data_IF_726615382258
#
_entry.id   IF_726615382258
#
_cell.length_a   1.000
_cell.length_b   1.000
_cell.length_c   1.000
_cell.angle_alpha   90.00
_cell.angle_beta   90.00
_cell.angle_gamma   90.00
#
_symmetry.space_group_name_H-M   'P 1'
#
loop_
_entity.id
_entity.type
_entity.pdbx_description
1 polymer ?
#
# COMPACT_ATOMS: atom_id res chain seq x y z
N UNK A 1 -17.71 16.05 -54.87
CA UNK A 1 -17.36 16.59 -55.85
C UNK A 1 -18.46 16.39 -56.86
N UNK A 2 -19.37 17.27 -57.81
CA UNK A 2 -20.05 16.30 -58.25
C UNK A 2 -19.74 15.67 -59.72
N UNK A 3 -20.28 14.57 -60.07
CA UNK A 3 -19.85 13.70 -61.39
C UNK A 3 -20.22 14.49 -62.54
N UNK A 4 -21.54 14.75 -62.91
CA UNK A 4 -22.07 15.84 -64.29
C UNK A 4 -22.24 16.80 -63.44
N UNK A 5 -22.43 17.85 -64.72
CA UNK A 5 -23.10 19.19 -64.52
C UNK A 5 -24.95 18.93 -64.24
N UNK A 6 -25.33 18.03 -64.71
CA UNK A 6 -26.82 18.01 -64.10
C UNK A 6 -26.99 17.10 -62.75
N UNK A 7 -25.84 16.53 -62.01
CA UNK A 7 -26.28 16.28 -60.68
C UNK A 7 -25.74 17.36 -60.13
N UNK A 8 -24.75 18.70 -60.39
CA UNK A 8 -25.19 19.41 -59.71
C UNK A 8 -25.90 20.46 -59.86
N UNK A 9 -26.28 20.61 -61.14
CA UNK A 9 -27.97 21.35 -61.34
C UNK A 9 -28.56 21.34 -60.08
N UNK A 10 -29.16 19.98 -60.60
CA UNK A 10 -30.26 18.98 -59.31
C UNK A 10 -29.50 19.46 -58.04
N UNK A 11 -28.58 19.36 -57.53
CA UNK A 11 -28.10 19.58 -56.15
C UNK A 11 -28.90 21.25 -55.89
N UNK A 12 -28.55 22.67 -56.23
CA UNK A 12 -28.74 23.77 -56.31
C UNK A 12 -30.32 23.77 -56.29
N UNK A 13 -31.07 23.37 -57.20
CA UNK A 13 -32.50 23.42 -57.60
C UNK A 13 -32.73 23.14 -56.06
N UNK A 14 -32.48 21.85 -55.55
CA UNK A 14 -32.62 21.31 -53.84
C UNK A 14 -32.22 22.21 -52.87
N UNK A 15 -30.80 22.73 -52.79
CA UNK A 15 -30.65 23.65 -51.91
C UNK A 15 -31.15 25.08 -51.78
N UNK A 16 -32.23 25.46 -52.94
CA UNK A 16 -33.04 26.68 -53.13
C UNK A 16 -34.52 26.60 -52.33
N UNK A 17 -34.97 25.28 -53.20
CA UNK A 17 -35.97 24.60 -52.67
C UNK A 17 -36.10 24.64 -50.72
N UNK A 18 -35.14 24.35 -50.43
CA UNK A 18 -34.53 24.40 -49.03
C UNK A 18 -34.33 25.76 -48.32
N UNK A 19 -33.74 26.39 -48.87
CA UNK A 19 -33.44 27.83 -48.58
C UNK A 19 -35.13 28.76 -48.65
N UNK A 20 -36.16 28.41 -49.63
CA UNK A 20 -36.99 29.01 -49.40
C UNK A 20 -38.01 28.26 -49.00
N UNK A 21 -37.71 27.23 -47.71
CA UNK A 21 -38.59 26.42 -46.72
C UNK A 21 -37.79 26.91 -45.46
N UNK A 22 -37.07 27.75 -45.23
CA UNK A 22 -36.34 27.78 -44.04
C UNK A 22 -35.56 26.58 -43.42
N UNK A 23 -35.28 25.43 -44.24
CA UNK A 23 -34.58 23.63 -43.54
C UNK A 23 -33.33 24.08 -44.29
N UNK A 24 -32.94 25.01 -44.97
CA UNK A 24 -31.71 24.80 -45.91
C UNK A 24 -30.03 24.85 -44.67
N UNK A 25 -29.90 23.95 -44.16
CA UNK A 25 -28.50 24.10 -43.67
C UNK A 25 -27.09 23.84 -44.79
N UNK A 26 -26.00 24.89 -44.54
CA UNK A 26 -25.08 24.75 -45.12
C UNK A 26 -24.00 23.20 -45.07
N UNK A 27 -23.22 22.94 -46.55
CA UNK A 27 -22.50 21.98 -46.13
C UNK A 27 -21.49 22.12 -45.13
N UNK A 28 -20.79 23.00 -44.85
CA UNK A 28 -20.15 22.91 -43.32
C UNK A 28 -20.89 22.61 -42.22
N UNK A 29 -21.94 23.36 -42.77
CA UNK A 29 -22.09 23.00 -41.29
C UNK A 29 -22.84 21.53 -41.25
N UNK A 30 -23.28 20.93 -41.94
CA UNK A 30 -24.04 19.00 -42.46
C UNK A 30 -22.53 18.63 -42.11
N UNK A 31 -21.32 18.88 -42.24
CA UNK A 31 -19.74 18.31 -42.45
C UNK A 31 -19.74 18.58 -40.99
N UNK A 32 -19.51 19.55 -40.49
CA UNK A 32 -19.35 19.81 -38.56
C UNK A 32 -20.32 18.86 -37.97
N UNK A 33 -21.80 19.11 -38.35
CA UNK A 33 -22.54 17.96 -37.30
C UNK A 33 -22.22 16.47 -37.33
N UNK A 34 -22.00 16.10 -39.47
CA UNK A 34 -21.40 14.36 -39.41
C UNK A 34 -20.19 14.73 -38.31
N UNK A 35 -19.40 15.32 -38.21
CA UNK A 35 -17.74 15.07 -37.56
C UNK A 35 -18.14 15.08 -36.17
N UNK A 36 -18.94 15.71 -35.13
CA UNK A 36 -19.26 16.20 -34.50
C UNK A 36 -20.21 14.75 -33.45
N UNK A 37 -20.64 14.04 -34.56
CA UNK A 37 -21.80 12.93 -34.32
C UNK A 37 -20.25 11.59 -34.23
N UNK A 38 -20.07 11.57 -35.45
CA UNK A 38 -18.95 10.93 -35.11
C UNK A 38 -17.55 10.39 -33.97
N UNK A 39 -17.63 11.75 -33.72
CA UNK A 39 -16.19 11.97 -32.86
C UNK A 39 -17.38 11.47 -31.65
N UNK A 40 -18.59 11.75 -31.09
CA UNK A 40 -19.21 11.42 -30.33
C UNK A 40 -19.67 10.04 -30.25
N UNK A 41 -20.35 9.39 -31.20
CA UNK A 41 -20.31 8.24 -31.62
C UNK A 41 -18.81 6.98 -30.50
N UNK A 42 -18.46 7.88 -31.31
CA UNK A 42 -17.06 6.83 -31.53
C UNK A 42 -16.04 7.30 -29.98
N UNK A 43 -16.48 8.33 -29.25
CA UNK A 43 -16.48 8.62 -27.91
C UNK A 43 -17.26 7.51 -26.52
N UNK A 44 -18.87 7.71 -27.58
CA UNK A 44 -19.59 6.53 -26.92
C UNK A 44 -19.06 5.04 -26.65
N UNK A 45 -18.47 4.27 -27.75
CA UNK A 45 -18.01 3.47 -28.17
C UNK A 45 -17.34 3.06 -26.88
N UNK A 46 -16.12 3.93 -26.10
CA UNK A 46 -15.41 3.57 -25.32
C UNK A 46 -15.59 2.46 -24.14
N UNK A 47 -14.53 1.44 -24.03
CA UNK A 47 -14.81 0.01 -23.61
C UNK A 47 -13.94 0.13 -21.91
N UNK A 48 -14.63 -0.33 -20.88
CA UNK A 48 -13.74 -0.04 -19.79
C UNK A 48 -12.55 -0.60 -20.16
N UNK A 49 -12.46 -1.68 -20.85
CA UNK A 49 -10.77 -2.38 -21.30
C UNK A 49 -9.66 -1.41 -21.72
N UNK A 50 -10.47 -0.40 -23.04
CA UNK A 50 -9.38 1.07 -23.57
C UNK A 50 -9.31 1.88 -22.64
N UNK A 51 -10.50 2.02 -21.70
CA UNK A 51 -9.85 3.20 -20.75
C UNK A 51 -8.66 2.82 -19.30
N UNK A 52 -9.28 1.72 -19.42
CA UNK A 52 -7.96 0.90 -18.05
C UNK A 52 -6.74 1.12 -18.77
N UNK A 53 -6.27 0.60 -20.15
CA UNK A 53 -5.05 0.87 -20.84
C UNK A 53 -5.06 2.67 -20.78
N UNK A 54 -5.63 3.61 -20.69
CA UNK A 54 -5.44 4.75 -20.81
C UNK A 54 -4.75 5.00 -19.70
N UNK A 55 -6.48 4.84 -18.74
CA UNK A 55 -5.60 5.42 -16.92
C UNK A 55 -4.70 4.66 -17.02
N UNK A 56 -4.10 3.76 -16.78
CA UNK A 56 -2.92 2.81 -16.81
C UNK A 56 -1.41 3.19 -16.83
N UNK A 57 -1.57 3.96 -18.68
CA UNK A 57 -0.24 4.92 -19.18
C UNK A 57 -0.75 6.21 -18.70
N UNK A 58 -1.52 6.63 -17.64
CA UNK A 58 -1.13 8.21 -16.97
C UNK A 58 -0.62 7.91 -16.02
N UNK A 59 -1.01 6.71 -15.13
CA UNK A 59 -0.41 6.62 -13.98
C UNK A 59 1.16 6.39 -14.31
N UNK A 60 2.12 5.68 -15.14
CA UNK A 60 3.03 5.57 -15.53
C UNK A 60 3.85 6.35 -15.90
N UNK A 61 3.16 7.19 -16.39
CA UNK A 61 3.66 9.09 -17.13
C UNK A 61 3.95 9.67 -15.78
N UNK A 62 3.06 9.74 -14.44
CA UNK A 62 2.80 10.87 -13.33
C UNK A 62 4.07 9.76 -12.31
N UNK A 63 5.11 10.57 -12.25
CA UNK A 63 6.55 10.38 -11.75
C UNK A 63 6.12 10.30 -10.30
N UNK A 64 5.10 11.07 -9.69
CA UNK A 64 4.83 10.95 -8.43
C UNK A 64 4.10 9.03 -7.69
N UNK A 65 3.82 8.76 -8.99
CA UNK A 65 3.20 7.29 -8.59
C UNK A 65 4.87 6.19 -8.37
N UNK A 66 4.40 5.57 -7.26
CA UNK A 66 5.34 4.10 -7.32
C UNK A 66 4.98 3.12 -8.09
N UNK A 67 6.57 2.56 -9.57
CA UNK A 67 6.48 1.48 -10.18
C UNK A 67 5.10 0.46 -9.84
N UNK A 68 5.69 0.37 -8.17
CA UNK A 68 4.97 -1.29 -7.93
C UNK A 68 3.80 -0.98 -7.52
N UNK A 69 2.70 0.29 -7.52
CA UNK A 69 1.45 0.40 -7.73
C UNK A 69 0.79 0.05 -9.18
N UNK A 70 1.43 0.66 -10.01
CA UNK A 70 1.09 0.48 -11.81
C UNK A 70 1.16 -0.98 -11.61
N UNK A 71 2.16 -1.58 -11.31
CA UNK A 71 2.36 -2.91 -11.26
C UNK A 71 1.10 -4.04 -11.15
N UNK A 72 0.50 -3.74 -9.73
CA UNK A 72 -0.02 -4.46 -8.81
C UNK A 72 -1.46 -3.82 -9.26
N UNK A 73 -1.70 -2.65 -9.82
CA UNK A 73 -3.23 -2.27 -10.29
C UNK A 73 -3.75 -2.31 -11.70
N UNK A 74 -2.52 -2.52 -12.43
CA UNK A 74 -2.58 -3.92 -14.39
C UNK A 74 -2.49 -4.73 -13.82
N UNK A 75 -1.75 -5.92 -12.51
CA UNK A 75 -2.78 -6.90 -11.93
C UNK A 75 -3.62 -7.49 -11.36
N UNK A 76 -4.44 -6.25 -10.74
CA UNK A 76 -6.16 -6.64 -10.67
C UNK A 76 -6.77 -6.43 -11.53
N UNK A 77 -6.43 -5.45 -12.37
CA UNK A 77 -7.58 -5.05 -13.81
C UNK A 77 -7.44 -6.52 -14.04
N UNK A 78 -6.15 -7.06 -15.28
CA UNK A 78 -6.25 -7.99 -15.92
C UNK A 78 -6.75 -9.02 -15.16
N UNK A 79 -6.58 -9.54 -13.79
CA UNK A 79 -7.51 -10.69 -13.39
C UNK A 79 -8.50 -10.66 -12.85
N UNK A 80 -9.01 -9.75 -12.24
CA UNK A 80 -9.95 -9.30 -11.80
C UNK A 80 -11.33 -8.47 -12.32
N UNK A 81 -11.18 -7.95 -12.93
CA UNK A 81 -11.94 -6.94 -13.42
C UNK A 81 -12.39 -7.00 -14.86
N UNK A 82 -10.97 -6.77 -16.17
CA UNK A 82 -11.71 -6.86 -17.08
C UNK A 82 -11.89 -8.32 -17.80
N UNK A 83 -11.63 -9.52 -17.32
CA UNK A 83 -12.07 -10.76 -17.88
C UNK A 83 -13.56 -10.97 -17.91
N UNK A 84 -14.47 -9.92 -17.14
CA UNK A 84 -16.26 -9.93 -17.42
C UNK A 84 -16.35 -8.47 -17.52
N UNK A 85 -15.44 -7.28 -17.04
CA UNK A 85 -15.93 -6.06 -17.62
C UNK A 85 -15.67 -5.40 -18.81
N UNK A 86 -14.44 -5.85 -19.18
CA UNK A 86 -13.23 -5.07 -20.12
C UNK A 86 -14.04 -4.74 -21.25
N UNK A 87 -15.25 -5.73 -22.32
CA UNK A 87 -15.79 -5.30 -22.60
C UNK A 87 -16.76 -4.23 -23.14
N UNK A 88 -17.63 -3.97 -21.81
CA UNK A 88 -18.70 -3.05 -21.71
C UNK A 88 -18.03 -1.85 -22.00
N UNK A 89 -19.21 -1.08 -22.81
CA UNK A 89 -18.99 0.20 -23.13
C UNK A 89 -19.09 1.24 -21.41
N UNK A 90 -18.28 2.35 -21.26
CA UNK A 90 -18.20 2.96 -20.12
C UNK A 90 -19.86 3.36 -19.77
N UNK A 91 -20.47 4.03 -21.35
CA UNK A 91 -21.65 4.72 -20.82
C UNK A 91 -22.78 3.86 -20.42
N UNK A 92 -22.37 2.39 -20.95
CA UNK A 92 -23.29 1.31 -20.16
C UNK A 92 -23.11 0.75 -19.15
N UNK A 93 -22.16 1.19 -18.22
CA UNK A 93 -21.84 0.07 -17.08
C UNK A 93 -22.92 0.85 -16.06
N UNK A 94 -23.25 -0.20 -15.64
CA UNK A 94 -24.39 -0.06 -14.16
C UNK A 94 -24.00 -0.81 -12.84
N UNK A 95 -23.66 0.01 -11.85
CA UNK A 95 -24.00 0.22 -10.43
C UNK A 95 -24.08 -1.49 -10.13
N UNK A 96 -25.58 -2.15 -11.07
CA UNK A 96 -25.78 -3.59 -10.53
C UNK A 96 -24.75 -4.13 -11.18
N UNK A 97 -23.99 -4.13 -12.79
CA UNK A 97 -23.34 -4.91 -12.90
C UNK A 97 -22.40 -4.86 -12.19
N UNK A 98 -21.34 -3.70 -11.68
CA UNK A 98 -20.60 -3.59 -10.70
C UNK A 98 -21.13 -4.19 -9.31
N UNK A 99 -21.43 -4.50 -8.58
CA UNK A 99 -21.92 -5.13 -7.50
C UNK A 99 -21.81 -6.32 -7.88
N UNK A 100 -22.83 -7.32 -9.05
CA UNK A 100 -23.17 -8.65 -8.97
C UNK A 100 -21.51 -9.34 -9.54
N UNK A 101 -20.61 -8.60 -10.47
CA UNK A 101 -19.44 -8.90 -10.24
C UNK A 101 -18.48 -8.91 -9.02
N UNK A 102 -18.09 -7.99 -8.31
CA UNK A 102 -17.93 -7.74 -7.19
C UNK A 102 -18.20 -8.74 -5.98
N UNK A 103 -19.78 -9.02 -5.96
CA UNK A 103 -20.25 -10.09 -5.29
C UNK A 103 -19.92 -11.94 -6.11
N UNK A 104 -19.76 -11.82 -7.11
CA UNK A 104 -19.37 -12.96 -8.25
C UNK A 104 -17.44 -13.20 -7.26
N UNK A 105 -16.82 -12.50 -7.69
CA UNK A 105 -15.52 -12.51 -7.19
C UNK A 105 -15.36 -12.69 -5.91
N UNK A 106 -16.24 -12.25 -4.91
CA UNK A 106 -16.31 -12.77 -3.27
C UNK A 106 -16.56 -13.97 -3.20
N UNK A 107 -17.08 -14.68 -4.20
CA UNK A 107 -17.49 -16.06 -4.17
C UNK A 107 -16.62 -17.01 -5.09
N UNK A 108 -14.96 -16.51 -4.97
CA UNK A 108 -14.53 -17.02 -6.12
C UNK A 108 -13.76 -18.06 -5.01
N UNK A 109 -12.66 -19.34 -4.94
CA UNK A 109 -12.33 -20.15 -3.82
C UNK A 109 -11.17 -19.12 -3.73
N UNK A 110 -10.26 -19.06 -2.53
CA UNK A 110 -8.66 -18.59 -2.71
C UNK A 110 -7.55 -19.55 -3.52
N UNK A 111 -7.00 -19.10 -4.10
CA UNK A 111 -5.77 -19.90 -4.78
C UNK A 111 -4.70 -20.22 -4.03
N UNK A 112 -4.73 -18.96 -2.79
CA UNK A 112 -3.41 -19.23 -1.64
C UNK A 112 -3.68 -19.94 -0.39
N UNK A 113 -5.26 -20.38 -0.03
CA UNK A 113 -5.90 -20.73 1.04
C UNK A 113 -6.90 -21.66 0.25
N UNK A 114 -6.55 -22.95 -0.44
CA UNK A 114 -7.67 -23.90 -0.91
C UNK A 114 -8.39 -24.48 0.85
N UNK A 115 -10.30 -23.79 0.51
CA UNK A 115 -10.95 -24.08 2.30
C UNK A 115 -10.97 -22.65 2.74
N UNK A 116 -10.30 -21.73 2.67
CA UNK A 116 -10.48 -20.82 3.37
C UNK A 116 -11.65 -19.97 2.61
N UNK A 117 -12.77 -19.86 3.14
CA UNK A 117 -14.19 -18.80 2.57
C UNK A 117 -12.63 -17.27 2.56
N UNK A 118 -13.06 -16.58 1.42
CA UNK A 118 -12.73 -15.47 0.88
C UNK A 118 -13.70 -14.71 1.50
N UNK A 119 -14.19 -14.29 2.32
CA UNK A 119 -15.08 -13.43 2.67
C UNK A 119 -14.85 -12.10 2.24
N UNK A 120 -14.96 -11.85 0.78
CA UNK A 120 -15.48 -10.54 0.54
C UNK A 120 -14.32 -10.67 -0.60
N UNK A 121 -14.85 -9.55 -1.71
CA UNK A 121 -13.55 -8.84 -2.68
C UNK A 121 -12.45 -8.39 -2.31
N UNK A 122 -11.23 -8.98 -2.63
CA UNK A 122 -10.13 -8.48 -2.44
C UNK A 122 -10.23 -6.61 -2.51
N UNK A 123 -9.72 -6.27 -0.79
CA UNK A 123 -10.02 -4.68 -0.83
C UNK A 123 -9.26 -4.06 -2.16
N UNK A 124 -7.87 -4.60 -2.77
CA UNK A 124 -7.50 -3.77 -3.63
C UNK A 124 -8.08 -3.75 -4.99
N UNK A 125 -9.03 -4.69 -5.40
CA UNK A 125 -9.97 -4.57 -6.32
C UNK A 125 -11.28 -3.70 -6.51
N UNK A 126 -11.58 -3.63 -5.05
CA UNK A 126 -12.47 -2.04 -5.23
C UNK A 126 -11.94 -1.13 -4.96
N UNK A 127 -10.77 -1.10 -4.81
CA UNK A 127 -9.75 0.19 -4.51
C UNK A 127 -9.37 0.77 -6.15
N UNK A 128 -9.23 -0.02 -6.46
CA UNK A 128 -8.57 -0.04 -8.24
C UNK A 128 -9.57 0.42 -8.96
N UNK A 129 -11.03 -0.59 -9.14
CA UNK A 129 -11.92 -0.10 -9.36
C UNK A 129 -12.92 1.32 -9.55
N UNK A 130 -12.87 1.42 -7.86
CA UNK A 130 -13.45 2.98 -8.44
C UNK A 130 -12.26 4.33 -7.84
N UNK A 131 -11.02 3.97 -8.11
CA UNK A 131 -10.10 4.66 -8.55
C UNK A 131 -10.16 5.37 -10.01
N UNK A 132 -10.73 4.09 -10.93
CA UNK A 132 -10.06 3.62 -12.56
C UNK A 132 -11.67 4.32 -12.87
N UNK A 133 -12.78 4.17 -12.17
CA UNK A 133 -13.81 5.13 -12.37
C UNK A 133 -14.60 6.55 -12.29
N UNK A 134 -13.52 6.90 -10.84
CA UNK A 134 -13.56 7.78 -10.63
C UNK A 134 -12.72 8.90 -11.77
N UNK A 135 -12.04 8.23 -11.93
CA UNK A 135 -11.43 9.33 -12.77
C UNK A 135 -11.72 8.93 -14.54
N UNK A 136 -12.29 8.12 -15.15
CA UNK A 136 -13.27 8.16 -15.95
C UNK A 136 -14.38 9.32 -15.81
N UNK A 137 -15.09 9.51 -14.76
CA UNK A 137 -15.92 10.27 -14.53
C UNK A 137 -15.24 11.33 -14.70
N UNK A 138 -14.23 11.67 -14.08
CA UNK A 138 -13.28 13.57 -13.98
C UNK A 138 -12.99 13.73 -15.53
N UNK A 139 -12.46 12.85 -16.07
CA UNK A 139 -12.07 12.84 -17.63
C UNK A 139 -13.41 12.77 -18.72
N UNK A 140 -14.91 12.53 -18.06
CA UNK A 140 -15.52 12.28 -19.10
C UNK A 140 -15.79 11.35 -20.06
N UNK A 141 -14.65 10.03 -20.21
CA UNK A 141 -14.34 9.29 -20.72
C UNK A 141 -15.61 8.49 -21.27
N UNK A 142 -15.36 8.21 -22.53
CA UNK A 142 -16.61 7.46 -23.19
C UNK A 142 -18.22 7.92 -22.95
N UNK A 143 -18.12 8.96 -22.52
CA UNK A 143 -19.41 10.03 -22.18
C UNK A 143 -20.02 9.66 -21.08
N UNK A 144 -18.85 9.07 -20.08
CA UNK A 144 -19.65 8.86 -18.68
C UNK A 144 -19.37 10.25 -17.55
N UNK A 145 -20.71 11.18 -17.27
CA UNK A 145 -20.53 11.84 -16.31
C UNK A 145 -20.61 12.11 -14.96
N UNK A 146 -21.21 10.62 -14.80
CA UNK A 146 -21.32 10.26 -13.25
C UNK A 146 -22.03 8.46 -13.21
N UNK A 147 -21.13 7.91 -11.64
CA UNK A 147 -20.99 6.62 -11.85
C UNK A 147 -21.02 6.35 -9.77
N UNK A 148 -22.18 6.07 -9.87
CA UNK A 148 -22.15 5.70 -8.16
C UNK A 148 -22.11 4.82 -7.86
N UNK A 149 -20.69 4.14 -7.42
CA UNK A 149 -20.13 3.17 -7.32
C UNK A 149 -20.62 2.45 -5.84
N UNK A 150 -20.87 1.45 -6.36
CA UNK A 150 -21.75 0.66 -4.56
C UNK A 150 -21.35 0.71 -3.67
N UNK A 151 -22.45 1.42 -2.52
CA UNK A 151 -21.78 1.00 -1.19
C UNK A 151 -21.91 0.12 -0.58
N UNK A 152 -22.07 -1.33 -1.03
CA UNK A 152 -22.46 -2.42 -0.30
C UNK A 152 -20.42 -2.82 -0.65
N UNK A 153 -19.68 -2.17 -1.34
CA UNK A 153 -18.73 -2.37 -2.12
C UNK A 153 -17.73 -1.65 -1.08
N UNK A 154 -18.26 -0.47 -0.32
CA UNK A 154 -17.74 0.12 0.84
C UNK A 154 -17.18 -1.13 1.81
N UNK A 155 -15.81 -1.63 1.98
CA UNK A 155 -15.42 -2.60 2.66
C UNK A 155 -15.28 -2.09 4.22
N UNK A 156 -16.80 -2.65 4.92
CA UNK A 156 -16.70 -2.22 6.22
C UNK A 156 -15.30 -3.30 6.59
N UNK A 157 -14.22 -2.73 6.94
CA UNK A 157 -13.00 -3.45 7.80
C UNK A 157 -14.50 -4.05 9.20
N UNK A 158 -14.62 -5.00 8.70
CA UNK A 158 -14.24 -5.89 10.57
C UNK A 158 -13.49 -5.13 11.05
N UNK A 159 -12.70 -4.53 12.12
CA UNK A 159 -11.91 -4.66 12.57
C UNK A 159 -12.39 -5.89 13.60
N UNK A 160 -11.41 -6.70 13.42
CA UNK A 160 -11.37 -7.76 14.77
C UNK A 160 -11.28 -6.71 15.74
N UNK A 161 -12.10 -6.86 16.82
CA UNK A 161 -12.23 -6.47 17.89
C UNK A 161 -10.75 -5.55 18.63
N UNK A 162 -9.90 -6.94 18.14
CA UNK A 162 -8.82 -7.33 18.65
C UNK A 162 -7.48 -6.84 16.88
N UNK A 163 -7.91 -6.24 16.13
CA UNK A 163 -6.73 -5.32 15.43
C UNK A 163 -5.95 -4.19 15.77
N UNK A 164 -5.87 -4.46 17.34
CA UNK A 164 -4.43 -3.95 17.94
C UNK A 164 -3.25 -4.57 17.69
N UNK A 165 -2.85 -4.74 16.31
CA UNK A 165 -1.42 -5.50 15.32
C UNK A 165 -1.30 -6.83 16.36
N UNK A 166 -1.51 -7.91 15.73
CA UNK A 166 -1.08 -9.17 16.20
C UNK A 166 0.41 -8.96 16.65
N UNK A 167 0.69 -9.01 18.32
CA UNK A 167 1.73 -8.81 18.47
C UNK A 167 2.87 -10.07 19.49
N UNK A 168 3.96 -10.08 19.10
CA UNK A 168 4.30 -10.84 19.90
C UNK A 168 5.10 -11.20 21.49
N UNK A 169 5.10 -11.46 21.85
CA UNK A 169 6.07 -11.39 23.07
C UNK A 169 7.35 -11.40 22.97
N UNK A 170 8.34 -11.17 23.84
CA UNK A 170 9.83 -11.26 23.68
C UNK A 170 10.08 -12.68 23.55
N UNK A 171 9.32 -13.26 24.76
CA UNK A 171 9.99 -15.21 23.91
C UNK A 171 9.64 -15.68 22.75
N UNK A 172 8.23 -14.89 22.44
CA UNK A 172 7.96 -15.54 20.97
C UNK A 172 9.08 -14.81 19.92
N UNK A 173 9.39 -13.54 20.21
CA UNK A 173 10.56 -13.39 19.39
C UNK A 173 11.43 -14.10 19.29
N UNK A 174 12.49 -14.19 20.89
CA UNK A 174 13.48 -15.19 20.61
C UNK A 174 13.03 -16.57 19.63
N UNK A 175 12.38 -17.42 20.20
CA UNK A 175 11.78 -18.43 19.63
C UNK A 175 12.22 -18.34 18.26
N UNK A 176 11.32 -17.68 17.48
CA UNK A 176 11.47 -16.89 16.24
C UNK A 176 12.78 -16.97 15.50
N UNK A 177 13.42 -16.42 16.29
CA UNK A 177 14.98 -16.09 15.74
C UNK A 177 16.07 -17.11 16.05
N UNK A 178 15.63 -18.11 17.06
CA UNK A 178 16.58 -19.33 17.22
C UNK A 178 16.21 -20.51 15.95
N UNK A 179 14.90 -20.17 15.51
CA UNK A 179 14.33 -20.88 14.21
C UNK A 179 14.68 -20.56 13.36
N UNK A 180 15.46 -19.72 12.98
CA UNK A 180 15.80 -19.07 11.44
C UNK A 180 17.41 -19.69 11.16
N UNK A 181 17.74 -19.89 9.86
CA UNK A 181 18.68 -20.34 9.35
C UNK A 181 19.24 -18.99 10.01
N UNK A 182 21.24 -20.03 10.49
CA UNK A 182 22.12 -18.82 11.61
C UNK A 182 22.11 -17.47 10.81
N UNK A 183 22.00 -17.45 9.41
CA UNK A 183 22.65 -16.00 8.59
C UNK A 183 21.48 -15.08 8.49
N UNK A 184 20.03 -15.93 9.17
CA UNK A 184 18.87 -15.11 8.90
C UNK A 184 18.43 -14.51 10.67
N UNK A 185 18.81 -14.80 11.43
CA UNK A 185 18.60 -14.85 12.82
C UNK A 185 18.63 -13.26 13.14
N UNK A 186 19.55 -12.53 12.43
CA UNK A 186 19.60 -11.10 12.61
C UNK A 186 18.35 -10.40 12.37
N UNK A 187 17.94 -11.20 11.31
CA UNK A 187 16.16 -10.36 10.26
C UNK A 187 15.18 -10.03 11.79
N UNK A 188 14.93 -10.87 12.23
CA UNK A 188 13.67 -11.02 13.29
C UNK A 188 13.87 -9.99 14.36
N UNK A 189 15.17 -10.09 15.16
CA UNK A 189 15.42 -8.79 16.40
C UNK A 189 15.90 -7.18 15.87
N UNK A 190 16.13 -7.19 14.42
CA UNK A 190 15.80 -6.26 13.75
C UNK A 190 14.75 -5.36 12.71
N UNK A 191 13.87 -6.84 12.54
CA UNK A 191 12.57 -6.33 12.33
C UNK A 191 11.72 -5.60 13.32
N UNK A 192 11.64 -6.43 14.86
CA UNK A 192 11.44 -6.17 15.53
C UNK A 192 11.31 -5.18 15.77
N UNK A 193 12.77 -4.86 17.29
CA UNK A 193 13.73 -4.11 17.91
C UNK A 193 13.99 -2.99 17.20
N UNK A 194 13.80 -2.99 16.01
CA UNK A 194 14.41 -1.66 15.63
C UNK A 194 13.10 -1.27 14.66
N UNK A 195 12.03 -2.28 14.57
CA UNK A 195 10.61 -1.49 13.84
C UNK A 195 10.90 -1.31 12.07
N UNK A 196 11.46 -1.77 11.41
CA UNK A 196 11.87 -2.35 10.18
C UNK A 196 10.69 -2.72 9.60
N UNK A 197 10.42 -2.08 8.30
CA UNK A 197 9.98 -2.76 6.67
C UNK A 197 10.34 -4.07 6.77
N UNK A 198 9.86 -5.24 5.88
CA UNK A 198 10.91 -5.93 5.50
C UNK A 198 12.05 -5.23 3.96
N UNK A 199 10.86 -4.60 3.18
CA UNK A 199 11.84 -3.67 2.23
C UNK A 199 13.21 -2.68 2.59
N UNK A 200 12.92 -2.61 3.63
CA UNK A 200 13.76 -1.89 4.72
C UNK A 200 14.83 -2.41 5.60
N UNK A 201 14.64 -3.71 5.73
CA UNK A 201 15.17 -4.62 6.03
C UNK A 201 16.19 -5.12 5.08
N UNK A 202 16.13 -5.92 4.04
CA UNK A 202 16.42 -6.41 3.23
C UNK A 202 16.91 -5.16 2.36
N UNK A 203 16.95 -3.95 2.17
CA UNK A 203 17.70 -2.90 1.66
C UNK A 203 18.80 -2.21 2.75
N UNK A 204 18.91 -3.10 3.93
CA UNK A 204 20.18 -2.67 4.77
C UNK A 204 21.42 -2.61 4.01
N UNK A 205 22.54 -2.05 4.16
CA UNK A 205 23.92 -2.30 4.01
C UNK A 205 24.88 -1.92 5.36
N UNK A 206 25.74 -2.55 5.14
CA UNK A 206 26.91 -2.87 6.60
C UNK A 206 27.19 -1.32 6.76
N UNK A 207 27.31 -0.15 5.78
CA UNK A 207 27.49 1.51 6.16
C UNK A 207 26.32 2.14 6.78
N UNK A 208 24.88 1.74 7.16
CA UNK A 208 24.26 2.01 7.62
C UNK A 208 23.60 1.69 8.70
N UNK A 209 24.78 0.64 9.65
CA UNK A 209 24.80 0.53 11.19
C UNK A 209 26.29 1.07 11.74
N UNK A 210 26.47 2.28 12.52
CA UNK A 210 27.22 2.64 13.01
C UNK A 210 27.60 3.10 14.51
N UNK A 211 28.50 3.30 15.07
CA UNK A 211 29.02 2.99 16.41
C UNK A 211 28.55 1.27 17.12
N UNK A 212 28.44 1.02 16.62
CA UNK A 212 28.03 -0.73 17.34
C UNK A 212 29.05 -1.17 18.56
N UNK A 213 30.24 -0.69 18.67
CA UNK A 213 31.39 -0.57 19.91
C UNK A 213 30.79 0.18 20.77
N UNK A 214 29.70 1.24 21.03
CA UNK A 214 29.46 2.38 21.74
C UNK A 214 28.06 2.12 21.93
N UNK A 215 27.02 1.11 23.33
CA UNK A 215 25.93 1.01 23.19
C UNK A 215 25.02 2.74 23.29
N UNK A 216 25.97 3.37 23.72
CA UNK A 216 25.19 5.04 23.78
C UNK A 216 25.23 6.00 22.15
N UNK A 217 25.86 5.12 21.66
CA UNK A 217 25.88 5.96 20.10
C UNK A 217 25.46 4.86 18.94
N UNK A 218 25.07 3.88 19.02
CA UNK A 218 24.87 2.75 18.07
C UNK A 218 23.42 2.88 17.68
N UNK A 219 23.35 3.20 16.48
CA UNK A 219 22.44 3.87 15.71
C UNK A 219 22.08 2.60 14.14
N UNK A 220 21.45 2.56 13.67
CA UNK A 220 20.62 1.91 12.61
C UNK A 220 19.99 3.12 11.17
N UNK A 221 20.65 3.26 10.37
CA UNK A 221 20.23 4.34 9.28
C UNK A 221 19.23 3.97 8.34
N UNK A 222 17.95 3.98 7.99
CA UNK A 222 16.95 3.81 6.79
C UNK A 222 17.20 4.63 6.19
N UNK A 223 18.21 4.49 5.14
CA UNK A 223 17.93 5.27 3.94
C UNK A 223 17.64 4.71 2.24
N UNK A 224 17.57 3.60 2.49
CA UNK A 224 16.98 2.35 1.23
C UNK A 224 15.89 1.55 1.77
N UNK A 225 15.48 1.30 0.74
CA UNK A 225 14.34 -0.39 0.78
C UNK A 225 14.59 -0.89 -0.48
N UNK A 226 15.09 -2.53 0.02
CA UNK A 226 14.75 -3.42 -1.51
C UNK A 226 13.24 -3.32 -1.86
N UNK A 227 12.91 -2.65 -2.98
CA UNK A 227 11.74 -2.89 -3.73
C UNK A 227 11.89 -4.42 -5.01
N UNK A 228 10.85 -5.92 -4.55
CA UNK A 228 11.17 -7.09 -5.14
C UNK A 228 10.50 -6.58 -6.64
N UNK A 229 9.29 -5.62 -6.77
CA UNK A 229 8.77 -5.40 -8.10
C UNK A 229 9.80 -5.11 -8.80
N UNK A 230 10.89 -3.99 -8.73
CA UNK A 230 11.28 -3.22 -9.27
C UNK A 230 12.80 -4.42 -9.24
N UNK A 231 13.36 -5.18 -8.26
CA UNK A 231 14.40 -5.89 -8.51
C UNK A 231 15.69 -4.90 -8.52
N UNK A 232 15.33 -3.69 -7.36
CA UNK A 232 16.06 -2.65 -7.58
C UNK A 232 16.56 -2.16 -6.12
N UNK A 233 17.25 -1.12 -5.44
CA UNK A 233 17.38 -0.12 -4.22
C UNK A 233 16.64 1.18 -4.58
N UNK A 234 15.79 1.34 -3.69
CA UNK A 234 15.20 2.55 -3.99
C UNK A 234 14.87 3.60 -2.94
N UNK A 235 14.38 4.63 -2.77
CA UNK A 235 13.94 5.33 -1.66
C UNK A 235 13.04 4.56 -0.45
N UNK A 236 12.84 4.87 1.01
CA UNK A 236 12.22 4.11 1.07
C UNK A 236 10.93 4.77 0.89
N UNK A 237 9.65 4.24 1.10
CA UNK A 237 8.13 4.67 0.70
C UNK A 237 7.70 6.16 1.95
N UNK A 238 7.02 6.79 1.42
CA UNK A 238 6.89 8.17 1.54
C UNK A 238 7.51 9.02 2.45
N UNK A 239 9.64 8.73 2.07
CA UNK A 239 10.60 9.79 2.19
C UNK A 239 10.67 9.51 4.02
N UNK A 240 10.52 8.23 4.51
CA UNK A 240 10.58 7.87 5.71
C UNK A 240 12.28 7.41 6.01
N UNK A 241 13.34 7.75 5.46
CA UNK A 241 14.61 8.47 5.66
C UNK A 241 14.46 8.59 7.31
N UNK A 242 15.31 7.74 8.09
CA UNK A 242 15.19 8.21 9.72
C UNK A 242 16.43 7.40 10.30
N UNK A 243 16.55 7.53 11.38
CA UNK A 243 18.10 6.71 12.22
C UNK A 243 17.44 6.23 13.51
N UNK A 244 17.44 5.05 13.94
CA UNK A 244 17.38 4.30 14.86
C UNK A 244 18.27 4.39 15.91
N UNK A 245 18.37 4.25 16.92
CA UNK A 245 19.18 3.79 17.59
C UNK A 245 18.97 2.38 18.56
N UNK A 246 20.19 1.19 18.31
CA UNK A 246 19.94 0.34 18.50
C UNK A 246 20.13 -0.19 19.80
N UNK A 247 19.37 -0.71 19.94
CA UNK A 247 19.38 -1.27 21.72
C UNK A 247 20.61 -2.38 22.05
N UNK A 248 21.15 -1.69 22.87
CA UNK A 248 22.30 -2.58 23.54
C UNK A 248 22.47 -3.44 23.34
N UNK A 249 21.83 -4.78 23.61
CA UNK A 249 21.27 -6.29 23.71
C UNK A 249 21.57 -6.51 22.50
N UNK A 250 21.03 -5.87 21.36
CA UNK A 250 21.31 -6.51 19.53
C UNK A 250 22.93 -6.38 19.34
N UNK A 251 23.98 -5.35 20.02
CA UNK A 251 25.39 -5.11 19.44
C UNK A 251 25.60 -6.34 19.21
N UNK A 252 25.96 -7.56 20.41
CA UNK A 252 26.83 -8.44 20.35
C UNK A 252 26.00 -9.51 19.17
N UNK A 253 25.31 -9.76 18.98
CA UNK A 253 24.59 -10.91 17.98
C UNK A 253 24.84 -9.98 16.59
N UNK A 254 24.43 -8.22 16.62
CA UNK A 254 24.59 -7.53 15.14
C UNK A 254 26.23 -8.12 14.68
N UNK A 255 26.99 -7.50 15.52
CA UNK A 255 28.33 -7.77 15.49
C UNK A 255 29.06 -9.17 14.65
N UNK A 256 28.64 -10.16 15.66
CA UNK A 256 28.90 -11.77 15.18
C UNK A 256 28.28 -11.77 14.34
N UNK A 257 27.06 -11.29 13.58
CA UNK A 257 26.16 -11.30 12.20
C UNK A 257 27.33 -11.21 11.14
N UNK A 258 27.76 -9.05 10.93
CA UNK A 258 28.75 -8.76 10.56
C UNK A 258 30.09 -9.25 9.91
N UNK A 259 30.40 -10.38 10.95
CA UNK A 259 31.54 -10.93 10.78
C UNK A 259 31.89 -12.19 10.30
N UNK A 260 30.69 -12.81 10.42
CA UNK A 260 30.35 -14.36 10.02
C UNK A 260 29.57 -14.40 8.97
N UNK A 261 28.39 -13.60 8.44
CA UNK A 261 27.74 -13.58 7.30
C UNK A 261 27.64 -12.49 6.33
N UNK A 262 28.16 -11.55 6.42
CA UNK A 262 27.92 -10.30 5.63
C UNK A 262 29.45 -9.93 5.28
N UNK A 263 29.05 -9.67 3.44
CA UNK A 263 30.41 -9.78 3.11
C UNK A 263 31.17 -8.80 3.27
N UNK A 264 32.30 -8.42 3.19
CA UNK A 264 33.02 -7.09 3.05
C UNK A 264 32.97 -6.08 2.33
N UNK A 265 32.68 -4.83 2.76
CA UNK A 265 32.63 -3.51 2.06
C UNK A 265 31.32 -3.05 2.38
N UNK A 266 31.14 -1.36 2.23
CA UNK A 266 30.62 -0.30 2.72
C UNK A 266 28.90 -0.63 2.11
N UNK A 267 29.20 -1.10 0.99
CA UNK A 267 27.66 -1.40 0.44
C UNK A 267 27.28 -2.83 0.66
N UNK A 268 27.67 -3.81 1.35
CA UNK A 268 27.08 -5.19 1.34
C UNK A 268 26.03 -5.08 1.99
N UNK A 269 25.01 -5.92 1.56
CA UNK A 269 23.82 -6.19 2.21
C UNK A 269 24.23 -7.02 3.43
N UNK A 270 23.26 -6.41 4.69
CA UNK A 270 23.21 -6.87 6.00
C UNK A 270 22.79 -8.41 5.81
N UNK A 271 21.60 -8.66 5.05
CA UNK A 271 21.53 -9.76 4.88
C UNK A 271 21.89 -10.80 3.47
N UNK A 272 23.26 -11.29 3.84
CA UNK A 272 23.55 -11.68 2.79
C UNK A 272 22.95 -13.62 2.18
N UNK A 273 22.97 -13.54 1.19
CA UNK A 273 23.05 -15.40 1.18
C UNK A 273 24.35 -15.74 1.00
N UNK A 274 24.60 -17.58 0.77
CA UNK A 274 25.96 -18.04 0.59
C UNK A 274 27.10 -17.55 -0.30
N UNK A 275 26.41 -16.49 -1.97
CA UNK A 275 27.12 -16.18 -2.62
C UNK A 275 27.50 -14.52 -2.17
N UNK A 276 27.17 -14.20 -1.65
CA UNK A 276 27.25 -12.67 -0.76
C UNK A 276 26.39 -11.65 -1.51
N UNK A 277 25.45 -12.03 -2.45
CA UNK A 277 24.58 -11.13 -2.93
C UNK A 277 23.25 -10.99 -1.76
N UNK A 278 22.69 -10.31 -2.45
CA UNK A 278 20.85 -10.34 -1.12
C UNK A 278 20.27 -11.59 -1.07
N UNK A 279 19.83 -11.34 0.04
CA UNK A 279 18.97 -12.58 0.09
C UNK A 279 17.32 -12.01 -0.29
N UNK A 280 16.79 -13.10 -1.41
CA UNK A 280 15.50 -12.36 -1.60
C UNK A 280 14.13 -12.74 -0.90
N UNK A 281 13.72 -11.93 -0.81
CA UNK A 281 12.52 -12.06 0.13
C UNK A 281 11.47 -13.35 0.01
N UNK A 282 11.91 -14.13 -1.18
CA UNK A 282 11.12 -15.79 -1.00
C UNK A 282 12.05 -17.08 -0.06
N UNK A 283 13.32 -16.48 -0.16
CA UNK A 283 13.97 -17.23 1.04
C UNK A 283 13.68 -16.54 2.41
N UNK A 284 13.70 -15.67 2.28
CA UNK A 284 13.67 -15.11 3.83
C UNK A 284 11.60 -15.78 4.55
N UNK A 285 10.60 -15.09 3.16
CA UNK A 285 9.98 -15.78 3.72
C UNK A 285 9.31 -17.40 3.49
N UNK A 286 10.67 -17.96 3.25
CA UNK A 286 10.74 -19.82 3.75
C UNK A 286 11.02 -20.15 4.54
N UNK A 287 12.26 -19.32 5.43
CA UNK A 287 12.45 -19.51 6.65
C UNK A 287 11.45 -19.36 7.75
N UNK A 288 10.71 -17.88 7.35
CA UNK A 288 9.98 -17.10 8.31
C UNK A 288 8.62 -18.21 8.42
N UNK A 289 8.00 -18.94 8.07
CA UNK A 289 7.19 -20.03 7.86
C UNK A 289 7.29 -21.20 8.79
N UNK A 290 8.99 -21.44 8.61
CA UNK A 290 9.32 -22.52 9.85
C UNK A 290 9.08 -21.64 11.21
N UNK A 291 10.52 -20.30 11.33
CA UNK A 291 10.25 -19.69 12.45
C UNK A 291 8.87 -19.55 13.54
N UNK A 292 7.71 -18.92 12.60
CA UNK A 292 6.60 -18.57 13.18
C UNK A 292 5.82 -19.81 13.61
N UNK A 293 5.66 -21.44 13.13
CA UNK A 293 5.20 -22.50 13.32
C UNK A 293 6.09 -22.77 14.57
N UNK A 294 7.65 -22.60 14.95
CA UNK A 294 8.04 -22.98 15.88
C UNK A 294 7.52 -22.40 17.66
N UNK A 295 7.52 -20.80 17.23
CA UNK A 295 6.54 -20.18 17.89
C UNK A 295 5.13 -20.40 18.34
N UNK A 296 4.70 -21.50 17.84
CA UNK A 296 3.31 -21.92 17.74
C UNK A 296 2.10 -20.34 17.31
N UNK A 297 2.49 -19.66 16.40
CA UNK A 297 2.09 -18.53 15.57
C UNK A 297 1.89 -18.58 14.31
N UNK A 298 1.29 -19.54 13.79
CA UNK A 298 1.47 -20.53 12.10
C UNK A 298 0.82 -19.35 11.32
N UNK A 299 -0.24 -18.12 11.91
CA UNK A 299 -0.80 -17.24 11.42
C UNK A 299 0.01 -16.12 11.14
N UNK A 300 1.14 -15.69 12.14
CA UNK A 300 1.56 -14.17 12.65
C UNK A 300 2.71 -13.57 11.38
N UNK A 301 2.26 -12.82 10.96
CA UNK A 301 2.98 -12.14 9.38
C UNK A 301 4.04 -11.12 10.00
N UNK A 302 5.37 -11.22 8.96
CA UNK A 302 7.09 -10.93 9.38
C UNK A 302 6.24 -9.34 9.43
N UNK A 303 5.51 -8.32 8.81
CA UNK A 303 5.17 -7.63 9.73
C UNK A 303 4.94 -6.91 10.92
N UNK A 304 4.40 -8.40 11.57
CA UNK A 304 3.58 -8.26 13.04
C UNK A 304 5.00 -7.89 13.86
N UNK A 305 6.31 -8.25 13.50
CA UNK A 305 7.13 -8.23 14.33
C UNK A 305 7.76 -6.62 14.06
N UNK A 306 7.24 -5.92 13.45
CA UNK A 306 7.41 -4.25 13.60
C UNK A 306 6.39 -3.81 14.16
N UNK A 307 5.06 -4.38 14.01
CA UNK A 307 4.30 -3.97 15.19
C UNK A 307 4.06 -4.23 16.81
N UNK A 308 5.03 -5.94 16.71
CA UNK A 308 5.19 -6.09 18.11
C UNK A 308 6.34 -4.63 18.55
N UNK A 309 7.58 -4.41 18.09
CA UNK A 309 8.26 -3.37 18.51
C UNK A 309 7.93 -1.80 18.79
N UNK A 310 6.94 -1.56 17.71
CA UNK A 310 6.57 -0.61 17.95
C UNK A 310 5.56 -0.09 19.40
N UNK A 311 4.47 -1.70 19.30
CA UNK A 311 3.78 -1.58 20.74
C UNK A 311 4.68 -2.16 21.92
N UNK A 312 5.63 -2.26 22.03
CA UNK A 312 6.51 -2.49 23.09
C UNK A 312 7.60 -1.30 23.11
N UNK A 313 7.79 -0.67 22.33
CA UNK A 313 8.52 1.27 22.89
C UNK A 313 7.70 1.94 23.34
N UNK A 314 6.06 1.59 22.75
CA UNK A 314 5.25 2.56 23.11
C UNK A 314 4.81 2.27 24.54
N UNK A 315 4.92 0.61 25.12
CA UNK A 315 4.82 0.52 26.50
C UNK A 315 5.75 1.24 27.53
N UNK A 316 7.10 1.40 26.86
CA UNK A 316 8.16 2.17 27.22
C UNK A 316 7.99 3.58 27.85
N UNK A 317 6.71 4.41 27.33
CA UNK A 317 6.29 5.72 27.55
C UNK A 317 7.03 6.18 26.46
N UNK A 318 7.02 6.18 25.06
CA UNK A 318 7.40 7.30 23.81
C UNK A 318 6.43 7.49 23.56
N UNK A 319 7.19 8.80 23.04
CA UNK A 319 5.66 9.81 22.73
C UNK A 319 4.99 9.33 21.08
N UNK A 320 4.39 9.80 20.95
CA UNK A 320 3.35 10.19 19.36
C UNK A 320 4.25 10.58 18.27
N UNK A 321 5.23 11.34 19.11
CA UNK A 321 6.25 11.77 17.80
C UNK A 321 7.85 10.62 17.84
N UNK A 322 7.80 10.43 18.75
CA UNK A 322 8.64 9.41 19.27
C UNK A 322 8.11 8.27 18.05
N UNK A 323 7.33 7.73 18.25
CA UNK A 323 6.81 6.36 17.42
C UNK A 323 6.69 6.79 16.43
N UNK A 324 5.84 7.68 15.68
CA UNK A 324 6.30 8.28 14.41
C UNK A 324 7.43 8.70 13.69
N UNK A 325 8.46 8.93 14.31
CA UNK A 325 10.17 8.73 14.25
C UNK A 325 10.62 7.62 14.07
N UNK A 326 10.59 6.74 14.78
CA UNK A 326 10.78 5.39 14.53
C UNK A 326 10.35 4.05 13.66
N UNK A 327 8.45 4.45 14.21
CA UNK A 327 8.24 3.98 12.76
C UNK A 327 8.50 4.22 11.23
N UNK A 328 8.89 5.45 11.26
CA UNK A 328 8.91 6.19 10.02
C UNK A 328 7.45 6.15 8.89
N UNK A 329 6.36 6.90 10.03
CA UNK A 329 5.11 6.80 9.85
C UNK A 329 4.82 8.80 9.57
N UNK A 330 4.24 8.60 7.65
CA UNK A 330 3.83 9.94 8.21
C UNK A 330 2.24 10.21 8.39
N UNK A 331 1.37 9.38 9.34
CA UNK A 331 0.08 9.23 9.11
C UNK A 331 0.19 8.82 11.04
N UNK A 332 -0.38 10.01 11.63
CA UNK A 332 -0.56 9.80 13.19
C UNK A 332 -1.48 8.41 13.13
N UNK A 333 -2.63 8.74 12.69
CA UNK A 333 -3.51 7.53 12.66
C UNK A 333 -2.84 6.43 12.87
N UNK A 334 -1.87 5.86 12.33
CA UNK A 334 -1.12 4.74 12.17
C UNK A 334 -0.15 4.22 13.78
N UNK A 335 -0.39 5.71 14.24
CA UNK A 335 0.77 5.66 15.73
C UNK A 335 0.22 5.74 16.23
N UNK A 336 -1.06 6.74 16.35
CA UNK A 336 -1.57 6.54 17.28
C UNK A 336 -2.59 4.59 17.68
N UNK A 337 -2.50 3.71 16.79
CA UNK A 337 -2.73 2.47 17.51
C UNK A 337 -1.55 1.43 18.25
N UNK A 338 -0.81 2.33 18.26
CA UNK A 338 -0.20 2.30 19.54
C UNK A 338 -0.12 2.60 20.91
N UNK A 339 -0.62 3.70 21.18
CA UNK A 339 -1.02 4.13 22.60
C UNK A 339 -2.47 4.21 23.18
N UNK A 340 -2.57 3.04 23.73
CA UNK A 340 -3.14 2.51 24.73
C UNK A 340 -3.66 3.18 26.11
N UNK A 341 -4.29 3.80 26.46
CA UNK A 341 -4.79 4.07 28.04
C UNK A 341 -5.08 2.70 28.85
N UNK A 342 -4.42 2.68 29.54
CA UNK A 342 -4.62 1.27 30.43
C UNK A 342 -4.65 2.17 31.75
N UNK A 343 -5.29 1.51 32.47
CA UNK A 343 -5.62 1.70 34.25
C UNK A 343 -4.07 1.56 34.95
N UNK A 344 -3.20 0.35 34.49
CA UNK A 344 -2.15 -0.04 35.30
C UNK A 344 -1.12 1.32 34.66
N UNK A 345 -1.29 1.75 33.24
CA UNK A 345 -0.02 2.64 32.55
C UNK A 345 -0.25 3.86 33.54
N UNK A 346 -1.68 4.66 33.36
CA UNK A 346 -2.48 5.81 34.31
C UNK A 346 -1.64 6.33 35.41
N UNK A 347 -1.76 4.67 36.50
CA UNK A 347 -1.09 4.45 37.49
C UNK A 347 0.51 4.79 37.84
N UNK A 348 1.10 4.08 36.35
CA UNK A 348 2.41 3.90 36.90
C UNK A 348 2.94 5.81 36.17
N UNK A 349 2.50 6.92 35.70
CA UNK A 349 2.09 8.10 34.95
C UNK A 349 2.27 8.95 36.61
N UNK A 350 0.98 8.64 37.51
CA UNK A 350 0.65 9.28 38.33
C UNK A 350 1.83 9.37 39.59
N UNK A 351 1.86 7.98 39.48
CA UNK A 351 3.52 7.55 40.86
C UNK A 351 4.59 8.32 40.28
N UNK A 352 4.72 8.25 38.77
CA UNK A 352 6.12 9.30 38.66
C UNK A 352 5.88 10.46 38.96
N UNK A 353 4.81 11.06 38.32
CA UNK A 353 4.15 12.48 38.66
C UNK A 353 4.13 13.22 40.35
N UNK A 354 4.02 11.99 41.19
CA UNK A 354 3.68 12.12 42.46
C UNK A 354 5.11 12.67 42.85
N UNK A 355 6.22 11.79 42.57
CA UNK A 355 7.20 12.17 42.86
C UNK A 355 7.86 13.45 42.45
N UNK A 356 7.36 14.51 41.31
CA UNK A 356 8.04 16.16 40.96
C UNK A 356 7.05 16.79 42.36
N UNK A 357 5.69 16.11 42.98
CA UNK A 357 5.14 16.90 43.47
C UNK A 357 5.09 17.28 45.34
N UNK A 358 5.52 18.58 45.36
CA UNK A 358 5.88 18.89 46.25
C UNK A 358 4.26 19.70 47.26
N UNK A 359 4.04 19.09 47.94
CA UNK A 359 2.83 20.13 48.62
C UNK A 359 3.21 20.58 49.88
N UNK A 360 2.68 22.15 50.04
CA UNK A 360 3.06 22.89 51.11
C UNK A 360 2.36 22.51 52.57
N UNK A 361 3.19 22.32 53.72
CA UNK A 361 2.86 21.69 54.91
C UNK A 361 1.53 22.31 55.14
N UNK A 362 0.81 21.47 55.52
CA UNK A 362 -0.80 21.99 55.85
C UNK A 362 -2.20 21.60 54.63
N UNK A 363 -1.54 21.16 53.81
CA UNK A 363 -2.76 20.67 52.73
C UNK A 363 -2.77 19.43 53.12
N UNK A 364 -1.89 18.20 53.83
CA UNK A 364 -1.97 17.25 54.03
C UNK A 364 -2.87 16.97 55.38
N UNK A 365 -3.71 17.44 56.20
CA UNK A 365 -4.04 17.10 57.39
C UNK A 365 -5.74 17.20 57.49
N UNK A 366 -6.48 16.10 57.57
CA UNK A 366 -8.28 16.10 57.52
C UNK A 366 -8.23 17.06 58.97
N UNK A 367 -9.16 18.14 58.68
CA UNK A 367 -10.13 19.05 59.35
C UNK A 367 -10.77 18.05 60.29
N UNK A 368 -10.59 17.98 61.58
CA UNK A 368 -11.60 17.65 62.36
C UNK A 368 -12.73 18.18 62.44
#
# INVERSE_FOLDING_TARGET
MFQTLTDAKAALHIAKADAARGTFVPPAQRRAAQQSQAVRVQTEALTLGEWAQTWLAALEADARRSPATVVSYRSVLKNHVLPELGEVRLVDLTTEQVTEHLAALARRPSRRHPGARVNGVAPNTVIVLRSMLNAAVKAKAGGLERFDFPAAAKHRRVRPEDDHGDVASPEQVRVMTEAMPPHLQIAIPLAAWCALRIGELLGLQRRDLEHLDDPQRAVLHVRRQWNVKANALTAPKADSVRSVALPAALLPALREHLDTYTPAGHTAPVLAGSRGARVSQTALDKAWRAAREAAGRPGFRFHNLRHTGLSKYAEQGATLAELLHRGGHTDVTVALRYQHATAERDRALTDRLSRDISLPAGVASPRK
#
